data_IF_308697329376
#
_entry.id   IF_308697329376
#
_cell.length_a   1.000
_cell.length_b   1.000
_cell.length_c   1.000
_cell.angle_alpha   90.00
_cell.angle_beta   90.00
_cell.angle_gamma   90.00
#
_symmetry.space_group_name_H-M   'P 1'
#
loop_
_entity.id
_entity.type
_entity.pdbx_description
1 polymer ?
#
# COMPACT_ATOMS: atom_id res chain seq x y z
N UNK A 1 -4.55 16.59 -40.81
CA UNK A 1 -4.52 15.79 -39.44
C UNK A 1 -6.04 16.03 -38.47
N UNK A 2 -5.71 14.67 -38.50
CA UNK A 2 -7.38 14.86 -37.15
C UNK A 2 -6.93 15.65 -36.04
N UNK A 3 -8.12 16.24 -35.27
CA UNK A 3 -8.41 17.19 -34.23
C UNK A 3 -8.81 15.73 -33.77
N UNK A 4 -8.20 16.17 -32.28
CA UNK A 4 -8.44 15.01 -31.09
C UNK A 4 -9.76 15.71 -31.01
N UNK A 5 -10.69 15.10 -30.65
CA UNK A 5 -11.88 15.88 -30.55
C UNK A 5 -12.76 15.33 -29.40
N UNK A 6 -12.17 13.93 -29.02
CA UNK A 6 -13.10 13.37 -27.62
C UNK A 6 -11.75 12.18 -26.94
N UNK A 7 -12.06 11.81 -26.18
CA UNK A 7 -11.01 11.05 -24.69
C UNK A 7 -10.89 9.54 -25.45
N UNK A 8 -11.93 9.47 -26.19
CA UNK A 8 -11.90 7.88 -27.17
C UNK A 8 -10.89 8.07 -28.58
N UNK A 9 -10.27 9.70 -28.86
CA UNK A 9 -9.98 9.56 -29.85
C UNK A 9 -8.14 9.30 -29.40
N UNK A 10 -7.83 9.10 -28.40
CA UNK A 10 -6.67 8.68 -27.95
C UNK A 10 -6.21 7.59 -27.38
N UNK A 11 -5.11 6.44 -28.44
CA UNK A 11 -5.14 5.63 -27.85
C UNK A 11 -3.61 5.40 -28.01
N UNK A 12 -2.66 5.00 -27.58
CA UNK A 12 -1.07 4.95 -27.19
C UNK A 12 -1.16 2.76 -27.12
N UNK A 13 -0.35 2.91 -28.26
CA UNK A 13 0.06 1.82 -28.32
C UNK A 13 1.73 1.64 -27.91
N UNK A 14 2.18 1.03 -26.71
CA UNK A 14 3.28 0.68 -26.40
C UNK A 14 4.15 -0.23 -26.81
N UNK A 15 4.66 -0.62 -27.55
CA UNK A 15 5.61 -2.13 -28.19
C UNK A 15 6.68 -2.05 -27.14
N UNK A 16 7.11 -2.80 -26.54
CA UNK A 16 8.85 -3.56 -25.75
C UNK A 16 9.18 -4.20 -26.71
N UNK A 17 10.40 -3.96 -27.40
CA UNK A 17 11.15 -5.04 -27.87
C UNK A 17 12.21 -5.22 -27.07
N UNK A 18 12.87 -6.29 -27.12
CA UNK A 18 14.45 -6.28 -26.47
C UNK A 18 14.96 -6.48 -27.86
N UNK A 19 15.93 -5.63 -27.69
CA UNK A 19 17.07 -5.45 -28.74
C UNK A 19 18.19 -6.79 -28.67
N UNK A 20 18.00 -7.14 -27.73
CA UNK A 20 19.04 -8.63 -27.06
C UNK A 20 18.17 -9.77 -26.52
N UNK A 21 18.29 -10.70 -27.33
CA UNK A 21 17.79 -12.09 -27.19
C UNK A 21 18.06 -12.30 -26.05
N UNK A 22 19.43 -12.06 -25.14
CA UNK A 22 19.64 -12.39 -23.40
C UNK A 22 19.17 -11.32 -22.72
N UNK A 23 18.37 -10.42 -22.79
CA UNK A 23 17.70 -9.58 -21.98
C UNK A 23 16.79 -10.06 -21.09
N UNK A 24 16.84 -10.78 -20.24
CA UNK A 24 15.71 -11.26 -19.59
C UNK A 24 14.44 -10.39 -18.91
N UNK A 25 14.71 -8.91 -19.12
CA UNK A 25 13.84 -7.97 -18.66
C UNK A 25 13.58 -6.58 -19.44
N UNK A 26 12.94 -6.45 -20.08
CA UNK A 26 12.58 -5.11 -20.43
C UNK A 26 11.47 -4.74 -19.32
N UNK A 27 11.74 -2.96 -18.78
CA UNK A 27 10.20 -3.21 -17.98
C UNK A 27 10.41 -1.36 -18.33
N UNK A 28 9.76 -1.31 -18.31
CA UNK A 28 8.80 0.38 -18.26
C UNK A 28 8.43 0.87 -17.08
N UNK A 29 9.20 1.61 -16.68
CA UNK A 29 9.02 2.02 -14.67
C UNK A 29 7.79 2.86 -14.43
N UNK A 30 7.95 4.39 -15.85
CA UNK A 30 6.74 4.57 -15.46
C UNK A 30 6.32 5.27 -17.27
N UNK A 31 5.12 5.91 -17.48
CA UNK A 31 4.97 6.04 -18.48
C UNK A 31 3.83 7.47 -18.40
N UNK A 32 3.78 8.78 -18.37
CA UNK A 32 3.28 9.66 -18.30
C UNK A 32 2.56 10.32 -19.66
N UNK A 33 1.52 10.29 -19.36
CA UNK A 33 0.21 10.98 -20.79
C UNK A 33 0.03 11.84 -19.87
N UNK A 34 0.81 13.62 -20.65
CA UNK A 34 0.04 14.85 -20.43
C UNK A 34 -0.69 15.60 -21.43
N UNK A 35 -1.95 15.52 -21.22
CA UNK A 35 -2.91 16.01 -22.24
C UNK A 35 -3.82 17.05 -22.09
N UNK A 36 -3.45 18.63 -22.43
CA UNK A 36 -3.60 19.68 -22.73
C UNK A 36 -4.84 19.81 -23.30
N UNK A 37 -6.13 19.57 -23.11
CA UNK A 37 -7.44 20.31 -23.66
C UNK A 37 -7.67 21.65 -23.78
N UNK A 38 -7.76 22.78 -24.99
CA UNK A 38 -7.79 24.23 -24.82
C UNK A 38 -9.06 24.59 -24.59
N UNK A 39 -9.95 23.87 -23.85
CA UNK A 39 -11.66 24.00 -23.48
C UNK A 39 -11.65 23.68 -21.77
N UNK A 40 -11.73 25.22 -21.30
CA UNK A 40 -11.92 25.20 -19.98
C UNK A 40 -12.75 24.86 -18.81
N UNK A 41 -13.24 23.06 -18.93
CA UNK A 41 -13.68 22.62 -18.11
C UNK A 41 -12.84 22.39 -17.03
N UNK A 42 -12.54 22.19 -15.57
CA UNK A 42 -12.10 21.39 -14.40
C UNK A 42 -12.55 20.58 -14.28
N UNK A 43 -11.77 19.63 -14.95
CA UNK A 43 -12.20 17.65 -14.55
C UNK A 43 -11.48 17.94 -13.79
N UNK A 44 -11.19 17.25 -12.69
CA UNK A 44 -10.65 16.78 -11.62
C UNK A 44 -10.11 15.22 -12.18
N UNK A 45 -9.01 15.21 -12.12
CA UNK A 45 -8.51 14.02 -12.61
C UNK A 45 -8.68 12.88 -12.07
N UNK A 46 -9.66 11.85 -12.36
CA UNK A 46 -9.93 10.14 -11.56
C UNK A 46 -9.16 9.69 -12.03
N UNK A 47 -7.82 9.41 -10.95
CA UNK A 47 -7.23 8.31 -10.63
C UNK A 47 -7.57 6.84 -10.67
N UNK A 48 -7.42 6.42 -11.95
CA UNK A 48 -8.16 4.86 -11.97
C UNK A 48 -6.98 3.68 -12.34
N UNK A 49 -6.71 3.00 -11.04
CA UNK A 49 -6.35 1.67 -11.45
C UNK A 49 -6.66 1.21 -12.13
N UNK A 50 -5.78 0.41 -13.59
CA UNK A 50 -6.25 -0.46 -14.11
C UNK A 50 -5.51 -1.81 -14.00
N UNK A 51 -4.20 -1.98 -12.97
CA UNK A 51 -3.93 -3.15 -12.67
C UNK A 51 -5.12 -4.23 -12.28
N UNK A 52 -5.85 -3.45 -10.94
CA UNK A 52 -7.17 -4.62 -10.43
C UNK A 52 -8.27 -3.81 -10.33
N UNK A 53 -9.33 -4.00 -9.48
CA UNK A 53 -10.87 -3.40 -9.33
C UNK A 53 -10.55 -3.09 -7.77
N UNK A 54 -9.12 -3.79 -7.18
CA UNK A 54 -8.83 -3.40 -5.63
C UNK A 54 -8.82 -1.38 -5.28
N UNK A 55 -10.08 -1.34 -4.19
CA UNK A 55 -9.93 0.40 -3.34
C UNK A 55 -8.71 0.55 -2.82
N UNK A 56 -8.23 1.93 -2.73
CA UNK A 56 -7.22 2.69 -1.47
C UNK A 56 -8.55 2.47 -0.39
N UNK A 57 -7.41 1.77 0.73
CA UNK A 57 -7.75 1.23 1.74
C UNK A 57 -8.25 2.97 2.61
N UNK A 58 -8.95 3.47 3.28
CA UNK A 58 -9.48 4.66 3.59
C UNK A 58 -10.30 4.89 4.67
N UNK A 59 -9.58 5.59 6.17
CA UNK A 59 -9.88 5.20 7.25
C UNK A 59 -9.39 3.97 7.96
N UNK A 60 -7.45 4.11 8.29
CA UNK A 60 -7.06 2.95 9.08
C UNK A 60 -6.85 3.49 10.34
N UNK A 61 -7.51 3.00 11.40
CA UNK A 61 -7.49 3.06 12.78
C UNK A 61 -6.03 2.94 13.42
N UNK A 62 -5.39 3.37 13.93
CA UNK A 62 -4.31 3.46 14.65
C UNK A 62 -4.20 3.49 16.10
N UNK A 63 -3.62 2.93 16.86
CA UNK A 63 -3.49 2.52 18.76
C UNK A 63 -2.23 2.33 19.34
N UNK A 64 -1.91 3.19 20.09
CA UNK A 64 -1.03 2.42 20.99
C UNK A 64 -1.65 1.60 21.96
N UNK A 65 -1.29 0.26 22.54
CA UNK A 65 -1.84 -0.59 23.64
C UNK A 65 -0.39 -0.34 24.58
N UNK A 66 -1.21 -0.64 25.92
CA UNK A 66 -0.01 -0.57 26.37
C UNK A 66 0.00 0.96 27.47
N UNK A 67 1.25 1.24 27.52
CA UNK A 67 2.20 2.18 28.16
C UNK A 67 2.38 3.19 26.88
N UNK A 68 1.58 4.18 26.44
CA UNK A 68 2.21 5.03 25.64
C UNK A 68 3.40 5.98 26.01
N UNK A 69 4.24 6.03 24.98
CA UNK A 69 5.80 6.64 24.62
C UNK A 69 5.27 7.78 23.73
N UNK A 70 6.74 7.64 23.54
CA UNK A 70 7.43 9.19 23.01
C UNK A 70 7.46 8.79 21.61
N UNK A 71 7.93 7.22 20.97
CA UNK A 71 8.23 6.69 19.87
C UNK A 71 7.46 6.86 18.61
N UNK A 72 7.38 7.66 17.28
CA UNK A 72 7.29 7.82 16.05
C UNK A 72 7.14 6.53 15.19
N UNK A 73 5.93 5.85 14.98
CA UNK A 73 5.58 4.72 13.89
C UNK A 73 4.96 5.34 12.75
N UNK A 74 4.98 4.61 11.41
CA UNK A 74 4.89 5.15 10.14
C UNK A 74 4.39 3.88 9.72
N UNK A 75 3.40 3.77 9.04
CA UNK A 75 2.80 2.37 8.43
C UNK A 75 2.04 3.06 7.17
N UNK A 76 2.07 2.20 6.07
CA UNK A 76 1.18 1.77 4.81
C UNK A 76 0.64 0.40 4.46
N UNK A 77 -0.89 0.04 4.78
CA UNK A 77 -1.47 -0.98 4.06
C UNK A 77 -1.68 -1.09 2.81
N UNK A 78 -1.34 -2.32 2.36
CA UNK A 78 -1.46 -2.22 0.58
C UNK A 78 -2.49 -3.52 0.23
N UNK A 79 -3.65 -3.54 -0.25
CA UNK A 79 -4.74 -4.85 -0.41
C UNK A 79 -3.97 -5.29 -1.82
N UNK A 80 -4.15 -6.56 -1.33
CA UNK A 80 -4.01 -7.30 -3.04
C UNK A 80 -4.89 -8.74 -3.08
N UNK A 81 -4.50 -8.86 -4.22
CA UNK A 81 -6.01 -10.35 -5.24
C UNK A 81 -4.94 -11.13 -5.07
N UNK A 82 -6.11 -12.51 -5.50
CA UNK A 82 -5.86 -13.86 -5.63
C UNK A 82 -4.15 -14.39 -6.52
N UNK A 83 -4.42 -13.52 -7.41
CA UNK A 83 -3.58 -13.41 -8.62
C UNK A 83 -2.02 -12.78 -8.23
N UNK A 84 -1.58 -11.91 -6.85
CA UNK A 84 -0.89 -11.32 -6.32
C UNK A 84 -0.72 -10.09 -6.73
N UNK A 85 -1.60 -9.67 -7.63
CA UNK A 85 -1.54 -7.88 -7.92
C UNK A 85 -1.99 -7.39 -6.76
N UNK A 86 -1.35 -6.31 -6.09
CA UNK A 86 -1.69 -5.38 -5.36
C UNK A 86 -1.76 -3.96 -5.65
N UNK A 87 -3.24 -3.43 -5.19
CA UNK A 87 -3.86 -2.33 -5.39
C UNK A 87 -2.94 -1.13 -4.38
N UNK A 88 -3.56 0.26 -4.62
CA UNK A 88 -3.26 1.39 -4.12
C UNK A 88 -2.98 1.23 -2.49
N UNK A 89 -1.64 1.50 -1.83
CA UNK A 89 -1.38 1.54 -0.84
C UNK A 89 -1.94 2.98 -0.30
N UNK A 90 -2.38 2.48 0.92
CA UNK A 90 -3.13 3.73 2.27
C UNK A 90 -2.43 5.14 1.84
N UNK A 91 -2.78 5.76 2.16
CA UNK A 91 -2.29 7.10 3.05
C UNK A 91 -1.14 6.66 4.28
N UNK A 92 0.05 7.32 4.30
CA UNK A 92 0.67 7.15 5.21
C UNK A 92 -0.22 7.86 6.89
N UNK A 93 -0.23 6.02 7.93
CA UNK A 93 -0.59 6.55 8.65
C UNK A 93 0.98 6.53 10.02
N UNK A 94 0.56 8.13 10.72
CA UNK A 94 1.28 8.07 11.68
C UNK A 94 0.93 8.17 13.43
N UNK A 95 1.38 7.26 13.49
CA UNK A 95 1.76 7.47 15.57
C UNK A 95 2.67 8.18 16.47
N UNK A 96 2.66 9.56 16.58
CA UNK A 96 3.68 9.80 17.62
C UNK A 96 3.75 9.34 19.00
N UNK A 97 3.15 8.79 19.56
CA UNK A 97 2.81 8.21 21.02
C UNK A 97 3.14 6.52 21.06
N UNK A 98 3.71 5.79 19.99
CA UNK A 98 4.02 4.79 20.61
C UNK A 98 4.80 4.40 21.12
N UNK A 99 4.93 2.81 22.46
CA UNK A 99 5.68 2.46 22.92
C UNK A 99 7.05 2.57 22.48
N UNK A 100 7.99 2.60 23.87
CA UNK A 100 9.12 2.77 23.52
C UNK A 100 10.28 1.60 23.28
N UNK A 101 9.38 0.36 23.21
CA UNK A 101 9.64 -1.04 23.25
C UNK A 101 8.18 -1.83 22.64
N UNK A 102 8.50 -2.56 21.79
CA UNK A 102 6.95 -3.17 21.57
C UNK A 102 7.24 -4.73 21.93
N UNK A 103 6.54 -4.82 22.36
CA UNK A 103 6.09 -6.54 23.08
C UNK A 103 4.61 -7.28 22.51
N UNK A 104 4.56 -8.15 23.64
CA UNK A 104 3.19 -8.77 23.21
C UNK A 104 1.95 -7.89 24.21
N UNK A 105 2.93 -7.44 25.00
CA UNK A 105 2.00 -6.29 26.47
C UNK A 105 1.79 -5.23 25.61
N UNK A 106 3.06 -4.13 24.76
CA UNK A 106 2.86 -3.09 24.58
C UNK A 106 3.32 -2.98 23.32
N UNK A 107 2.14 -2.80 22.47
CA UNK A 107 1.78 -2.98 20.75
C UNK A 107 1.53 -1.90 20.35
N UNK A 108 1.62 -1.58 18.66
CA UNK A 108 0.89 -0.46 17.91
C UNK A 108 -0.50 -1.66 17.46
N UNK A 109 -1.43 -1.29 17.58
CA UNK A 109 -2.67 -2.16 16.80
C UNK A 109 -3.06 -0.99 15.93
N UNK A 110 -3.18 -1.86 14.59
CA UNK A 110 -3.75 -0.75 13.18
C UNK A 110 -5.31 -1.98 12.90
N UNK A 111 -6.26 -1.28 12.55
CA UNK A 111 -7.10 -1.36 11.61
C UNK A 111 -7.80 -1.19 10.86
N UNK A 112 -8.88 -1.64 9.91
CA UNK A 112 -9.45 -1.01 8.93
C UNK A 112 -10.14 -2.05 8.02
N UNK A 113 -11.48 -1.69 7.29
CA UNK A 113 -12.27 -2.17 6.96
C UNK A 113 -12.07 -3.34 4.96
N UNK A 114 -12.54 -4.27 5.37
CA UNK A 114 -12.34 -5.22 4.05
C UNK A 114 -12.53 -4.50 2.88
N UNK A 115 -11.65 -4.65 1.69
CA UNK A 115 -11.61 -4.04 0.28
C UNK A 115 -12.24 -5.15 0.05
N UNK A 116 -12.90 -4.96 -0.96
CA UNK A 116 -14.03 -5.78 -2.12
C UNK A 116 -13.16 -6.72 -2.57
N UNK A 117 -12.96 -8.04 -3.47
CA UNK A 117 -12.26 -8.68 -3.53
C UNK A 117 -10.75 -8.71 -3.42
N UNK A 118 -9.96 -8.20 -2.15
CA UNK A 118 -9.16 -8.63 -1.51
C UNK A 118 -8.70 -10.16 -1.25
N UNK A 119 -7.70 -10.12 -0.86
CA UNK A 119 -7.19 -11.73 -0.70
C UNK A 119 -6.07 -11.76 0.71
N UNK A 120 -5.16 -10.89 0.78
CA UNK A 120 -4.72 -10.38 1.17
C UNK A 120 -4.20 -8.84 1.38
N UNK A 121 -3.42 -8.95 2.68
CA UNK A 121 -3.27 -7.10 2.63
C UNK A 121 -1.69 -7.61 3.31
N UNK A 122 -0.49 -6.10 2.22
CA UNK A 122 0.61 -6.28 3.20
C UNK A 122 0.77 -5.11 3.77
N UNK A 123 1.64 -5.19 5.20
CA UNK A 123 1.20 -4.27 6.37
C UNK A 123 3.01 -3.82 5.94
N UNK A 124 3.34 -2.51 6.10
CA UNK A 124 4.62 -2.05 6.04
C UNK A 124 4.92 -1.14 7.13
N UNK A 125 5.82 -1.39 7.58
CA UNK A 125 6.55 -0.11 8.14
C UNK A 125 7.50 0.74 7.62
N UNK A 126 7.45 1.88 7.61
CA UNK A 126 8.09 2.49 6.49
C UNK A 126 8.96 4.28 7.69
N UNK A 127 8.44 4.35 8.93
CA UNK A 127 9.40 4.54 9.61
C UNK A 127 9.23 4.28 11.38
N UNK A 128 10.28 4.11 12.05
CA UNK A 128 10.27 3.85 13.35
C UNK A 128 11.66 4.34 14.21
N UNK A 129 11.63 4.42 14.86
CA UNK A 129 13.19 4.94 16.24
C UNK A 129 13.94 4.03 15.47
N UNK A 130 15.07 4.45 15.83
CA UNK A 130 16.45 3.57 15.60
C UNK A 130 16.84 2.70 15.98
N UNK A 131 17.07 1.68 15.16
CA UNK A 131 17.13 0.24 15.86
C UNK A 131 15.31 -0.42 15.46
N UNK A 132 14.99 -0.15 15.12
CA UNK A 132 13.37 -1.01 14.62
C UNK A 132 14.08 -0.86 13.17
N UNK A 133 13.21 -2.39 12.80
CA UNK A 133 13.33 -2.62 11.45
C UNK A 133 12.16 -1.77 10.43
N UNK A 134 12.55 -1.86 9.01
CA UNK A 134 11.87 -0.77 8.18
C UNK A 134 11.37 -2.14 6.99
N UNK A 135 9.89 -1.83 6.54
CA UNK A 135 9.96 -3.00 5.55
C UNK A 135 8.72 -3.40 5.91
N UNK A 136 8.18 -4.41 4.72
CA UNK A 136 7.17 -5.55 5.16
C UNK A 136 6.83 -6.33 6.42
N UNK A 137 6.21 -6.09 7.36
CA UNK A 137 5.78 -7.31 8.32
C UNK A 137 5.12 -8.06 8.59
N UNK A 138 3.63 -8.14 7.61
CA UNK A 138 2.95 -9.30 7.66
C UNK A 138 2.05 -9.26 6.41
N UNK A 139 1.65 -10.37 6.05
CA UNK A 139 0.88 -10.36 5.22
C UNK A 139 -0.04 -10.93 6.15
N UNK A 140 -1.34 -10.09 5.73
CA UNK A 140 -2.58 -10.26 6.77
C UNK A 140 -4.18 -10.78 5.87
N UNK A 141 -4.68 -11.82 6.18
CA UNK A 141 -5.67 -12.50 6.00
C UNK A 141 -6.71 -11.50 6.02
N UNK A 142 -8.16 -11.63 5.28
CA UNK A 142 -9.14 -10.50 5.63
C UNK A 142 -9.98 -11.29 6.75
N UNK A 143 -10.66 -10.42 7.44
CA UNK A 143 -11.75 -10.47 8.13
C UNK A 143 -11.00 -11.27 9.78
N UNK A 144 -9.80 -10.24 9.82
CA UNK A 144 -9.27 -10.95 11.41
C UNK A 144 -9.70 -10.17 12.49
N UNK A 145 -10.53 -9.36 12.64
CA UNK A 145 -10.92 -8.14 13.55
C UNK A 145 -9.71 -6.73 13.86
N UNK A 146 -10.32 -6.25 14.90
CA UNK A 146 -9.51 -5.16 15.45
C UNK A 146 -8.21 -6.22 15.80
N UNK A 147 -7.31 -5.14 15.50
CA UNK A 147 -5.66 -5.62 15.47
C UNK A 147 -5.37 -6.88 15.84
N UNK A 148 -6.31 -7.66 14.63
CA UNK A 148 -5.79 -9.06 14.23
C UNK A 148 -5.93 -10.01 15.30
N UNK A 149 -6.86 -9.76 16.53
CA UNK A 149 -6.96 -10.82 17.05
C UNK A 149 -7.92 -11.66 16.84
N UNK A 150 -8.07 -11.91 15.87
CA UNK A 150 -9.41 -12.97 15.22
C UNK A 150 -10.66 -13.00 15.64
N UNK A 151 -11.44 -11.95 15.03
CA UNK A 151 -12.49 -12.07 16.04
C UNK A 151 -14.01 -11.62 15.02
N UNK A 152 -13.46 -11.10 13.89
CA UNK A 152 -14.52 -10.18 13.22
C UNK A 152 -15.07 -10.78 11.64
N UNK A 153 -16.00 -11.40 12.25
CA UNK A 153 -17.44 -11.52 11.74
C UNK A 153 -18.27 -10.26 11.18
N UNK A 154 -17.30 -9.14 10.34
CA UNK A 154 -18.11 -8.20 10.59
C UNK A 154 -17.22 -7.27 9.15
N UNK A 155 -16.45 -7.96 8.35
CA UNK A 155 -15.72 -7.34 7.41
C UNK A 155 -14.32 -6.41 7.68
N UNK A 156 -13.63 -6.29 8.87
CA UNK A 156 -13.34 -5.84 9.49
C UNK A 156 -11.36 -6.68 9.74
N UNK A 157 -10.24 -5.95 9.34
CA UNK A 157 -8.94 -6.70 9.49
C UNK A 157 -8.20 -5.71 10.35
N UNK A 158 -7.18 -6.40 11.41
CA UNK A 158 -6.43 -5.75 12.01
C UNK A 158 -5.03 -6.67 12.20
N UNK A 159 -4.07 -5.75 12.32
CA UNK A 159 -2.46 -6.37 12.26
C UNK A 159 -2.19 -5.61 13.77
N UNK A 160 -1.52 -6.40 14.91
CA UNK A 160 -0.65 -6.37 16.61
C UNK A 160 0.88 -6.26 15.41
N UNK A 161 1.34 -4.91 15.66
CA UNK A 161 3.02 -4.69 15.61
C UNK A 161 3.24 -4.92 17.23
N UNK A 162 3.79 -5.97 17.25
CA UNK A 162 4.72 -6.42 19.28
C UNK A 162 6.23 -6.13 19.08
N UNK A 163 6.36 -5.99 17.31
CA UNK A 163 8.00 -5.34 17.29
C UNK A 163 8.56 -7.17 17.04
N UNK A 164 8.15 -8.19 16.77
CA UNK A 164 8.35 -9.43 16.93
C UNK A 164 8.75 -9.23 15.14
N UNK A 165 7.98 -8.86 14.50
CA UNK A 165 8.09 -9.08 13.29
C UNK A 165 9.11 -7.88 12.32
N UNK A 166 10.36 -7.67 12.37
CA UNK A 166 11.38 -7.00 12.36
C UNK A 166 12.19 -7.29 11.49
N UNK A 167 11.64 -6.87 10.19
CA UNK A 167 12.00 -7.50 8.59
C UNK A 167 13.90 -7.43 8.77
N UNK A 168 14.26 -8.07 9.78
CA UNK A 168 15.89 -8.48 9.80
C UNK A 168 16.38 -9.30 10.59
N UNK A 169 16.33 -10.65 10.03
CA UNK A 169 17.56 -11.45 9.99
C UNK A 169 17.27 -12.17 8.62
N UNK A 170 17.68 -11.32 8.11
CA UNK A 170 17.67 -12.19 6.29
C UNK A 170 17.21 -12.01 5.73
N UNK A 171 17.57 -11.38 4.46
CA UNK A 171 17.64 -11.05 3.36
C UNK A 171 16.45 -9.57 3.24
N UNK A 172 16.96 -8.63 2.89
CA UNK A 172 16.78 -7.17 2.59
C UNK A 172 16.44 -7.60 1.14
N UNK A 173 14.52 -7.41 1.62
CA UNK A 173 13.96 -7.22 0.28
C UNK A 173 13.56 -5.39 -0.23
N UNK A 174 14.38 -4.75 -0.65
CA UNK A 174 13.62 -3.50 -0.74
C UNK A 174 12.93 -3.48 -1.52
N UNK A 175 11.51 -3.38 -0.73
CA UNK A 175 10.33 -2.78 -1.38
C UNK A 175 9.86 -1.64 -1.76
N UNK A 176 10.49 -1.43 -3.34
CA UNK A 176 10.17 0.33 -3.80
C UNK A 176 8.03 0.56 -3.13
N UNK A 177 8.07 1.16 -2.43
CA UNK A 177 6.69 1.57 -2.33
C UNK A 177 6.26 2.62 -3.36
N UNK A 178 5.89 2.26 -4.66
CA UNK A 178 5.12 3.01 -5.22
C UNK A 178 3.93 4.07 -5.17
N UNK A 179 4.48 5.26 -4.58
CA UNK A 179 3.57 6.43 -4.89
C UNK A 179 2.55 6.77 -6.17
N UNK A 180 1.71 6.65 -5.88
CA UNK A 180 0.16 6.85 -6.85
C UNK A 180 0.36 8.47 -6.54
N UNK A 181 0.95 9.61 -7.29
CA UNK A 181 0.42 10.92 -6.95
C UNK A 181 -0.13 10.97 -8.87
#
# INVERSE_FOLDING_TARGET
VGSITDRKDIWALITMAADDPGAADTRVSWLAFEVTFPIGLPETPTFKNYVNSLTKITNISIRTVGTAGTSRYCYRVVPCDSDGVCGPASDEIVIETGNAVLDATDHICLSWLDVTGVTNYKVYRTCAPSGYGLGLLATVLPNLGDCGTGGGGGGDTGYKDDGSDCPNEGIVTIIHLVKML
#
